data_IF_622470176479
#
_entry.id   IF_622470176479
#
_cell.length_a   1.000
_cell.length_b   1.000
_cell.length_c   1.000
_cell.angle_alpha   90.00
_cell.angle_beta   90.00
_cell.angle_gamma   90.00
#
_symmetry.space_group_name_H-M   'P 1'
#
loop_
_entity.id
_entity.type
_entity.pdbx_description
1 polymer ?
#
# COMPACT_ATOMS: atom_id res chain seq x y z
N UNK A 1 22.91 22.21 12.09
CA UNK A 1 22.21 21.23 11.20
C UNK A 1 21.38 21.07 12.60
N UNK A 2 20.20 20.42 12.47
CA UNK A 2 19.33 20.07 13.63
C UNK A 2 20.33 18.26 13.58
N UNK A 3 20.07 17.81 14.95
CA UNK A 3 20.32 16.64 15.30
C UNK A 3 19.89 15.85 16.11
N UNK A 4 19.72 14.40 16.73
CA UNK A 4 19.38 13.46 17.30
C UNK A 4 19.13 13.47 18.59
N UNK A 5 20.14 15.28 19.45
CA UNK A 5 19.62 15.88 20.61
C UNK A 5 18.79 16.39 20.04
N UNK A 6 18.24 17.56 19.21
CA UNK A 6 17.49 17.83 18.95
C UNK A 6 15.92 17.41 18.88
N UNK A 7 15.96 16.32 17.85
CA UNK A 7 14.93 15.32 17.74
C UNK A 7 15.19 13.90 17.96
N UNK A 8 14.49 13.45 19.26
CA UNK A 8 15.32 11.95 19.64
C UNK A 8 14.21 10.86 19.34
N UNK A 9 13.20 11.56 18.26
CA UNK A 9 12.08 10.83 17.70
C UNK A 9 11.96 11.67 16.08
N UNK A 10 11.64 10.60 15.14
CA UNK A 10 11.41 11.64 14.00
C UNK A 10 9.53 12.00 14.06
N UNK A 11 9.73 12.90 12.94
CA UNK A 11 8.48 13.57 12.68
C UNK A 11 8.31 13.22 11.22
N UNK A 12 7.10 13.94 10.75
CA UNK A 12 6.56 13.98 9.17
C UNK A 12 8.02 14.45 8.73
N UNK A 13 7.67 15.84 9.54
CA UNK A 13 9.00 16.85 8.91
C UNK A 13 9.98 17.03 8.57
N UNK A 14 10.80 15.80 9.43
CA UNK A 14 12.12 15.65 9.76
C UNK A 14 12.04 14.37 8.31
N UNK A 15 11.03 13.29 8.26
CA UNK A 15 11.68 12.34 6.97
C UNK A 15 10.97 12.98 5.77
N UNK A 16 10.34 13.83 5.65
CA UNK A 16 9.57 14.26 4.39
C UNK A 16 10.48 15.74 3.57
N UNK A 17 10.64 16.46 4.61
CA UNK A 17 11.10 17.65 3.90
C UNK A 17 12.39 18.60 4.76
N UNK A 18 12.49 18.56 5.79
CA UNK A 18 13.57 19.08 7.01
C UNK A 18 14.79 18.19 6.65
N UNK A 19 16.28 19.18 6.55
CA UNK A 19 17.21 19.07 6.81
C UNK A 19 18.01 18.09 8.15
N UNK A 20 18.23 17.02 8.07
CA UNK A 20 18.81 16.23 8.51
C UNK A 20 19.70 15.11 8.33
N UNK A 21 20.83 15.08 9.25
CA UNK A 21 21.71 14.40 8.66
C UNK A 21 22.77 14.56 7.57
N UNK A 22 22.96 13.93 7.14
CA UNK A 22 23.50 14.06 5.52
C UNK A 22 21.87 14.82 4.34
N UNK A 23 20.98 14.55 5.17
CA UNK A 23 20.07 14.92 3.87
C UNK A 23 19.71 16.53 4.02
N UNK A 24 19.23 17.46 2.84
CA UNK A 24 19.11 18.82 2.47
C UNK A 24 17.52 18.40 2.90
N UNK A 25 17.07 20.29 3.20
CA UNK A 25 16.06 21.02 3.26
C UNK A 25 15.39 21.31 1.93
N UNK A 26 14.47 20.85 1.46
CA UNK A 26 13.66 20.61 0.60
C UNK A 26 12.18 20.76 0.55
N UNK A 27 11.33 21.48 -0.28
CA UNK A 27 10.00 21.80 -0.83
C UNK A 27 9.50 20.60 -1.19
N UNK A 28 9.46 19.92 -2.05
CA UNK A 28 9.29 18.76 -3.16
C UNK A 28 9.54 17.32 -1.65
N UNK A 29 8.42 17.21 -1.38
CA UNK A 29 8.12 16.02 -0.35
C UNK A 29 8.25 14.89 -1.59
N UNK A 30 8.41 14.68 -2.77
CA UNK A 30 8.95 13.46 -3.54
C UNK A 30 9.84 12.96 -3.32
N UNK A 31 10.82 13.56 -2.94
CA UNK A 31 11.98 13.44 -3.35
C UNK A 31 13.09 12.86 -2.51
N UNK A 32 12.23 11.93 -1.32
CA UNK A 32 12.60 10.89 -0.66
C UNK A 32 11.48 9.84 -0.97
N UNK A 33 10.73 9.82 -2.06
CA UNK A 33 9.68 8.68 -1.98
C UNK A 33 10.14 7.49 -2.51
N UNK A 34 9.78 6.55 -2.39
CA UNK A 34 10.69 4.90 -3.31
C UNK A 34 9.16 4.52 -3.95
N UNK A 35 8.08 4.59 -3.44
CA UNK A 35 6.56 4.11 -3.99
C UNK A 35 5.49 5.17 -4.48
N UNK A 36 5.04 4.49 -5.22
CA UNK A 36 3.58 5.03 -5.10
C UNK A 36 2.70 4.80 -4.29
N UNK A 37 2.78 4.49 -3.18
CA UNK A 37 1.70 3.96 -2.06
C UNK A 37 0.45 4.30 -2.38
N UNK A 38 0.02 5.19 -2.66
CA UNK A 38 -1.58 5.38 -3.19
C UNK A 38 -1.94 4.94 -4.19
N UNK A 39 -1.31 4.61 -5.17
CA UNK A 39 -2.06 3.37 -6.44
C UNK A 39 -2.60 2.16 -6.17
N UNK A 40 -3.42 1.77 -6.61
CA UNK A 40 -4.22 0.12 -6.48
C UNK A 40 -2.39 -0.66 -6.60
N UNK A 41 -2.07 -0.80 -7.78
CA UNK A 41 -0.85 -1.41 -7.89
C UNK A 41 0.12 -0.27 -7.70
N UNK A 42 1.06 -0.80 -7.05
CA UNK A 42 1.92 0.46 -6.66
C UNK A 42 3.15 -0.07 -7.32
N UNK A 43 3.70 1.47 -8.05
CA UNK A 43 5.34 0.71 -8.63
C UNK A 43 6.08 1.71 -8.05
N UNK A 44 7.34 2.07 -8.26
CA UNK A 44 8.07 2.42 -8.08
C UNK A 44 8.45 3.85 -8.78
N UNK A 45 8.82 4.81 -7.95
CA UNK A 45 8.93 6.09 -8.45
C UNK A 45 9.83 6.43 -9.39
N UNK A 46 10.05 7.23 -10.54
CA UNK A 46 11.46 8.05 -11.08
C UNK A 46 12.31 7.99 -9.93
N UNK A 47 13.87 7.82 -10.20
CA UNK A 47 15.09 7.91 -9.40
C UNK A 47 14.31 7.33 -8.19
N UNK A 48 14.13 6.26 -7.69
CA UNK A 48 13.81 5.77 -6.79
C UNK A 48 14.63 5.13 -5.57
N UNK A 49 15.83 5.16 -7.16
CA UNK A 49 17.01 4.40 -5.85
C UNK A 49 17.93 5.49 -5.40
N UNK A 50 17.80 7.07 -5.83
CA UNK A 50 18.40 7.93 -5.03
C UNK A 50 17.37 8.35 -4.33
N UNK A 51 16.19 8.73 -4.41
CA UNK A 51 15.10 9.10 -3.39
C UNK A 51 15.10 7.93 -2.19
N UNK A 52 15.37 6.34 -1.98
CA UNK A 52 15.74 5.47 -1.27
C UNK A 52 17.32 6.25 -0.36
N UNK A 53 18.16 6.31 -1.14
CA UNK A 53 19.17 6.96 -0.12
C UNK A 53 19.15 7.87 0.49
N UNK A 54 18.73 9.06 0.35
CA UNK A 54 17.88 10.88 0.80
C UNK A 54 17.49 9.97 2.07
N UNK A 55 16.12 9.28 1.85
CA UNK A 55 15.29 8.19 3.28
C UNK A 55 16.28 7.95 4.17
N UNK A 56 17.28 6.89 3.41
CA UNK A 56 17.95 6.31 4.09
C UNK A 56 19.26 7.30 5.09
N UNK A 57 19.97 8.25 4.56
CA UNK A 57 20.30 9.08 5.48
C UNK A 57 19.87 9.74 6.55
N UNK A 58 18.73 10.07 6.63
CA UNK A 58 17.64 10.12 8.21
C UNK A 58 17.95 8.68 8.55
N UNK A 59 17.36 8.18 8.29
CA UNK A 59 17.27 6.64 9.10
C UNK A 59 18.43 6.50 10.14
N UNK A 60 19.86 6.41 9.51
CA UNK A 60 21.02 6.74 9.68
C UNK A 60 21.76 7.41 10.64
N UNK A 61 20.97 8.57 11.26
CA UNK A 61 20.92 9.27 12.01
C UNK A 61 20.91 8.70 13.51
N UNK A 62 19.85 7.59 13.26
CA UNK A 62 19.51 6.89 15.26
C UNK A 62 19.63 5.20 14.83
N UNK A 63 19.73 4.83 13.62
CA UNK A 63 19.34 3.16 13.71
C UNK A 63 20.38 3.17 12.53
N UNK A 64 21.27 2.10 13.19
CA UNK A 64 22.37 1.01 12.23
C UNK A 64 21.55 0.41 10.81
N UNK A 65 22.79 -0.17 10.11
CA UNK A 65 23.02 -0.33 8.85
C UNK A 65 22.15 -1.92 8.56
N UNK A 66 21.71 -2.91 9.50
CA UNK A 66 20.99 -3.99 9.72
C UNK A 66 19.97 -4.16 9.72
N UNK A 67 19.11 -2.78 10.71
CA UNK A 67 18.17 -2.41 10.56
C UNK A 67 17.27 -2.05 9.38
N UNK A 68 18.14 -0.93 8.66
CA UNK A 68 17.63 -0.50 7.54
C UNK A 68 17.11 -1.67 6.55
N UNK A 69 18.40 -2.65 6.41
CA UNK A 69 18.58 -3.45 5.08
C UNK A 69 17.12 -4.02 5.50
N UNK A 70 16.97 -4.90 6.76
CA UNK A 70 15.59 -5.86 7.42
C UNK A 70 14.23 -5.03 6.80
N UNK A 71 14.17 -3.66 7.43
CA UNK A 71 13.18 -2.72 7.00
C UNK A 71 12.61 -2.55 5.52
N UNK A 72 13.45 -2.36 4.91
CA UNK A 72 13.21 -2.20 3.83
C UNK A 72 12.93 -3.25 2.78
N UNK A 73 13.53 -4.38 3.01
CA UNK A 73 13.24 -5.66 2.35
C UNK A 73 12.10 -5.84 2.84
N UNK A 74 11.65 -6.38 3.99
CA UNK A 74 10.07 -6.39 4.58
C UNK A 74 9.57 -5.37 3.87
N UNK A 75 9.38 -3.85 3.88
CA UNK A 75 8.42 -3.02 3.56
C UNK A 75 8.77 -3.46 2.12
N UNK A 76 9.45 -3.58 1.16
CA UNK A 76 9.09 -3.76 -0.49
C UNK A 76 8.60 -5.06 -0.31
N UNK A 77 8.23 -6.31 0.15
CA UNK A 77 7.82 -7.59 -0.25
C UNK A 77 6.49 -7.27 0.73
N UNK A 78 6.03 -6.34 1.42
CA UNK A 78 4.62 -6.28 2.09
C UNK A 78 3.80 -5.42 0.80
N UNK A 79 4.40 -4.43 0.28
CA UNK A 79 3.70 -3.20 -1.11
C UNK A 79 3.60 -4.43 -2.30
N UNK A 80 4.28 -5.63 -2.63
CA UNK A 80 4.25 -6.36 -3.18
C UNK A 80 3.14 -7.31 -3.67
N UNK A 81 3.11 -7.92 -1.95
CA UNK A 81 1.77 -8.98 -1.49
C UNK A 81 0.69 -8.07 -1.46
N UNK A 82 0.53 -6.52 -1.37
CA UNK A 82 -0.80 -5.84 -1.28
C UNK A 82 -1.39 -6.09 -2.82
N UNK A 83 -0.16 -5.68 -3.91
CA UNK A 83 -0.42 -5.50 -5.52
C UNK A 83 -0.50 -6.58 -5.56
N UNK A 84 -0.38 -7.91 -5.03
CA UNK A 84 -0.42 -9.16 -5.73
C UNK A 84 -2.40 -9.43 -5.51
N UNK A 85 -2.66 -8.86 -4.04
CA UNK A 85 -4.21 -9.18 -3.65
C UNK A 85 -4.89 -8.00 -3.93
N UNK A 86 -4.91 -7.23 -4.51
CA UNK A 86 -5.68 -5.86 -5.48
C UNK A 86 -5.46 -6.61 -7.05
N UNK A 87 -4.63 -7.62 -7.40
CA UNK A 87 -4.49 -7.93 -9.02
C UNK A 87 -5.70 -9.46 -8.67
N UNK A 88 -5.52 -9.84 -7.31
CA UNK A 88 -6.60 -11.23 -7.49
C UNK A 88 -8.16 -10.60 -7.18
N UNK A 89 -8.12 -9.45 -6.55
CA UNK A 89 -9.32 -8.57 -6.63
C UNK A 89 -9.96 -8.26 -8.35
N UNK A 90 -9.07 -7.87 -9.08
CA UNK A 90 -9.59 -7.34 -10.26
C UNK A 90 -9.61 -8.91 -11.01
N UNK A 91 -9.26 -9.80 -10.65
CA UNK A 91 -9.72 -10.86 -11.48
C UNK A 91 -10.79 -12.02 -11.11
N UNK A 92 -11.07 -11.31 -9.62
CA UNK A 92 -12.64 -12.20 -9.60
C UNK A 92 -13.51 -11.21 -9.84
N UNK A 93 -13.34 -9.73 -10.08
CA UNK A 93 -14.53 -9.04 -11.29
C UNK A 93 -14.58 -8.90 -12.82
N UNK A 94 -13.38 -9.52 -13.00
CA UNK A 94 -13.57 -9.10 -14.18
C UNK A 94 -14.03 -10.39 -15.45
N UNK A 95 -14.54 -11.50 -14.63
CA UNK A 95 -16.01 -12.76 -15.16
C UNK A 95 -17.67 -11.53 -14.93
N UNK A 96 -17.57 -11.19 -14.00
CA UNK A 96 -19.05 -10.20 -13.67
C UNK A 96 -19.18 -9.12 -14.81
N UNK A 97 -17.77 -8.61 -15.03
CA UNK A 97 -17.68 -6.93 -15.99
C UNK A 97 -17.92 -7.89 -17.44
N UNK A 98 -17.15 -8.95 -17.65
CA UNK A 98 -17.25 -9.82 -19.14
C UNK A 98 -18.55 -10.04 -19.40
N UNK A 99 -19.35 -10.74 -18.10
CA UNK A 99 -20.69 -11.51 -18.68
C UNK A 99 -21.99 -10.34 -18.23
N UNK A 100 -21.70 -8.90 -17.64
CA UNK A 100 -22.79 -8.17 -17.59
C UNK A 100 -23.33 -8.20 -16.27
N UNK A 101 -22.77 -9.07 -15.58
CA UNK A 101 -23.45 -9.42 -14.21
C UNK A 101 -23.41 -8.33 -13.18
N UNK A 102 -22.42 -6.97 -13.30
CA UNK A 102 -22.64 -5.84 -11.94
C UNK A 102 -23.20 -5.05 -13.87
N UNK A 103 -23.63 -3.74 -12.96
CA UNK A 103 -23.50 -2.85 -13.72
C UNK A 103 -22.25 -1.59 -14.24
N UNK A 104 -22.58 -0.86 -15.07
CA UNK A 104 -21.73 0.01 -15.53
C UNK A 104 -21.76 1.76 -14.82
N UNK A 105 -22.64 1.61 -13.87
CA UNK A 105 -22.47 2.69 -13.11
C UNK A 105 -21.47 2.67 -11.53
N UNK A 106 -20.56 3.75 -11.45
CA UNK A 106 -20.03 3.10 -10.56
C UNK A 106 -20.33 3.48 -8.83
N UNK A 107 -20.23 2.37 -8.16
CA UNK A 107 -20.83 2.31 -6.84
C UNK A 107 -22.19 2.57 -6.61
N UNK A 108 -23.14 1.84 -7.81
CA UNK A 108 -24.40 1.47 -7.29
C UNK A 108 -24.92 0.01 -6.82
N UNK A 109 -23.53 -1.04 -6.49
CA UNK A 109 -23.79 -1.85 -5.86
C UNK A 109 -23.11 -1.98 -4.86
N UNK A 110 -23.60 -3.03 -3.84
CA UNK A 110 -22.48 -3.37 -2.73
C UNK A 110 -21.27 -3.98 -3.17
N UNK A 111 -21.25 -4.47 -4.16
CA UNK A 111 -19.76 -5.32 -4.35
C UNK A 111 -18.14 -4.39 -4.71
N UNK A 112 -19.45 -3.10 -5.07
CA UNK A 112 -18.68 -1.75 -5.77
C UNK A 112 -17.62 -1.20 -4.18
N UNK A 113 -18.31 -1.22 -3.66
CA UNK A 113 -17.81 -1.06 -2.17
C UNK A 113 -17.05 -1.55 -1.82
N UNK A 114 -16.99 -2.80 -1.76
CA UNK A 114 -15.77 -4.01 -1.55
C UNK A 114 -14.86 -3.74 -2.15
N UNK A 115 -15.31 -4.12 -3.62
CA UNK A 115 -14.11 -4.04 -4.49
C UNK A 115 -13.18 -2.74 -4.58
N UNK A 116 -13.55 -1.48 -4.43
CA UNK A 116 -12.99 -0.08 -3.94
C UNK A 116 -12.21 -0.48 -2.55
N UNK A 117 -13.03 -0.44 -1.66
CA UNK A 117 -12.31 -0.59 -0.12
C UNK A 117 -11.40 -1.10 -0.16
N UNK A 118 -11.31 -2.59 -0.65
CA UNK A 118 -9.85 -3.53 -0.50
C UNK A 118 -8.33 -2.75 -1.08
N UNK A 119 -8.64 -2.04 -2.17
CA UNK A 119 -7.11 -1.59 -2.35
C UNK A 119 -7.40 -0.49 -1.58
N UNK A 120 -8.06 0.62 -1.70
CA UNK A 120 -8.25 2.06 -1.61
C UNK A 120 -8.12 2.59 -0.20
N UNK A 121 -9.04 1.67 0.78
CA UNK A 121 -8.79 1.95 1.69
C UNK A 121 -8.01 1.01 2.63
N UNK A 122 -7.78 -0.39 2.60
CA UNK A 122 -7.49 -1.17 2.88
C UNK A 122 -6.06 -1.55 2.61
N UNK A 123 -5.59 -1.45 1.24
CA UNK A 123 -4.66 -1.64 0.54
C UNK A 123 -3.54 -0.46 0.70
N UNK A 124 -3.98 0.82 0.58
CA UNK A 124 -3.34 1.76 1.32
C UNK A 124 -2.78 2.02 2.87
N UNK A 125 -3.57 1.87 3.78
CA UNK A 125 -3.18 1.78 5.08
C UNK A 125 -1.99 0.55 5.12
N UNK A 126 -2.35 -0.82 5.18
CA UNK A 126 -1.31 -1.47 5.11
C UNK A 126 -0.53 -1.34 4.32
N UNK A 127 0.07 -0.63 3.32
CA UNK A 127 1.12 -0.38 2.20
C UNK A 127 2.05 1.22 3.50
N UNK A 128 0.96 1.98 3.68
CA UNK A 128 1.28 3.42 4.48
C UNK A 128 1.98 3.12 6.05
N UNK A 129 0.78 2.46 7.11
CA UNK A 129 1.53 1.42 8.00
C UNK A 129 2.44 0.47 7.94
N UNK A 130 3.29 0.24 6.47
CA UNK A 130 4.32 -0.27 6.50
C UNK A 130 5.29 0.42 6.98
N UNK A 131 5.61 1.35 5.70
CA UNK A 131 6.28 2.18 5.56
C UNK A 131 6.65 3.48 6.86
N UNK A 132 5.96 3.53 7.52
CA UNK A 132 5.48 4.58 8.82
C UNK A 132 5.62 3.57 10.08
N UNK A 133 6.03 2.67 10.29
CA UNK A 133 6.03 1.66 11.24
C UNK A 133 4.63 1.06 12.10
N UNK A 134 3.58 1.30 11.86
CA UNK A 134 2.16 1.37 12.49
C UNK A 134 1.98 -0.86 12.05
N UNK A 135 2.19 -1.18 12.87
CA UNK A 135 2.16 -2.70 12.97
C UNK A 135 0.55 -3.00 12.81
N UNK A 136 0.00 -2.13 13.75
CA UNK A 136 -1.71 -2.92 13.75
C UNK A 136 -2.33 -2.25 12.26
N UNK A 137 -2.17 -1.18 11.28
CA UNK A 137 -2.67 -0.66 10.27
C UNK A 137 -1.80 -1.58 9.36
N UNK A 138 -0.67 -2.14 9.36
CA UNK A 138 -0.43 -3.40 8.35
C UNK A 138 -1.41 -4.91 8.98
N UNK A 139 -1.44 -5.10 10.05
CA UNK A 139 -2.30 -6.08 9.93
C UNK A 139 -3.51 -6.22 10.44
N UNK A 140 -4.15 -5.63 11.54
CA UNK A 140 -5.46 -5.38 11.58
C UNK A 140 -6.48 -4.63 10.96
N UNK A 141 -5.94 -3.34 10.75
CA UNK A 141 -6.56 -2.62 9.83
C UNK A 141 -6.28 -2.06 8.54
N UNK A 142 -5.65 -3.41 7.79
CA UNK A 142 -4.63 -3.61 6.81
C UNK A 142 -4.89 -5.06 6.08
N UNK A 143 -4.16 -5.79 5.97
CA UNK A 143 -3.84 -6.88 5.78
C UNK A 143 -5.18 -8.22 5.76
N UNK A 144 -5.59 -7.66 7.29
CA UNK A 144 -7.06 -8.80 7.64
C UNK A 144 -7.99 -8.55 6.66
N UNK A 145 -8.45 -6.67 7.05
CA UNK A 145 -9.35 -6.39 6.05
C UNK A 145 -9.17 -6.69 4.62
N UNK A 146 -8.03 -6.34 3.92
CA UNK A 146 -7.98 -7.10 2.41
C UNK A 146 -8.03 -8.11 2.42
N UNK A 147 -7.87 -9.02 2.76
CA UNK A 147 -8.63 -10.71 3.25
C UNK A 147 -9.92 -10.60 3.29
N UNK A 148 -10.45 -10.17 4.53
CA UNK A 148 -11.62 -10.40 4.45
C UNK A 148 -12.63 -9.95 3.12
N UNK A 149 -12.49 -9.04 2.95
CA UNK A 149 -12.79 -7.92 1.27
C UNK A 149 -12.83 -9.34 0.21
N UNK A 150 -11.02 -10.07 0.27
CA UNK A 150 -11.40 -10.85 -0.70
C UNK A 150 -12.07 -11.72 -0.70
N UNK A 151 -12.47 -12.12 0.34
CA UNK A 151 -13.23 -13.31 0.51
C UNK A 151 -14.63 -13.08 0.47
N UNK A 152 -15.13 -11.87 0.81
CA UNK A 152 -16.60 -11.20 0.56
C UNK A 152 -16.60 -11.44 -1.35
N UNK A 153 -15.64 -10.94 -2.12
CA UNK A 153 -15.74 -10.95 -3.33
C UNK A 153 -15.81 -12.06 -3.65
N UNK A 154 -15.02 -13.06 -3.32
CA UNK A 154 -15.14 -14.53 -3.71
C UNK A 154 -16.77 -15.03 -3.55
N UNK A 155 -17.00 -14.67 -2.57
CA UNK A 155 -18.68 -14.97 -2.17
C UNK A 155 -19.91 -14.26 -3.07
N UNK A 156 -19.75 -13.33 -3.23
CA UNK A 156 -20.37 -12.73 -3.70
C UNK A 156 -20.29 -13.07 -5.81
N UNK A 157 -19.10 -12.54 -6.13
CA UNK A 157 -19.23 -13.18 -7.53
C UNK A 157 -19.19 -14.65 -8.01
N UNK A 158 -19.17 -15.20 -7.19
CA UNK A 158 -19.66 -16.76 -7.55
C UNK A 158 -21.45 -17.03 -7.06
N UNK A 159 -21.97 -16.35 -6.49
CA UNK A 159 -23.30 -16.04 -6.03
C UNK A 159 -24.13 -15.47 -7.37
N UNK A 160 -23.47 -14.53 -8.11
CA UNK A 160 -24.07 -14.23 -9.52
C UNK A 160 -24.06 -14.38 -10.41
N UNK A 161 -22.74 -15.23 -10.46
CA UNK A 161 -21.93 -16.29 -11.52
C UNK A 161 -22.71 -17.49 -11.72
N UNK A 162 -23.36 -18.73 -10.20
CA UNK A 162 -24.50 -19.50 -10.01
C UNK A 162 -25.58 -19.17 -10.67
N UNK A 163 -25.62 -18.23 -10.12
CA UNK A 163 -26.91 -17.42 -10.62
C UNK A 163 -27.62 -17.10 -12.38
N UNK A 164 -26.37 -17.29 -12.52
CA UNK A 164 -26.20 -16.61 -14.26
C UNK A 164 -26.04 -18.46 -15.16
N UNK A 165 -26.31 -19.33 -14.01
CA UNK A 165 -25.62 -20.76 -14.86
C UNK A 165 -24.27 -20.77 -15.88
N UNK A 166 -23.00 -19.77 -14.99
CA UNK A 166 -21.43 -19.64 -15.55
C UNK A 166 -20.76 -20.29 -14.31
N UNK A 167 -19.81 -20.60 -14.42
CA UNK A 167 -18.63 -21.58 -14.16
C UNK A 167 -17.77 -20.22 -12.60
N UNK A 168 -17.55 -20.57 -11.52
CA UNK A 168 -17.10 -20.68 -10.39
C UNK A 168 -15.72 -20.70 -10.07
N UNK A 169 -14.99 -19.06 -9.51
CA UNK A 169 -13.94 -19.59 -9.35
C UNK A 169 -13.86 -20.19 -8.43
N UNK A 170 -12.51 -20.81 -7.93
CA UNK A 170 -11.73 -21.32 -6.78
C UNK A 170 -11.20 -20.46 -5.97
#
# INVERSE_FOLDING_TARGET
TLEVTDFPAATCALCHFSGFGSTGTTHDVGDRLTWFLASPISERRPSWQDNKVRMQGVCLECHNQNFLDTFYTNADLAVEQVNQWVAESDQIMAPLQENGLITAEPFDEPIDFTYFELWHHWGRTAKFGTWMQGPDYVQWHGAYEILSDLAELREEANQRLEAAGLETGE
#
